data_IF_757703878137
#
_entry.id   IF_757703878137
#
_cell.length_a   1.000
_cell.length_b   1.000
_cell.length_c   1.000
_cell.angle_alpha   90.00
_cell.angle_beta   90.00
_cell.angle_gamma   90.00
#
_symmetry.space_group_name_H-M   'P 1'
#
loop_
_entity.id
_entity.type
_entity.pdbx_description
1 polymer ?
#
# COMPACT_ATOMS: atom_id res chain seq x y z
N UNK A 1 12.14 -1.87 -13.08
CA UNK A 1 11.53 -2.94 -12.28
C UNK A 1 10.19 -2.80 -11.68
N UNK A 2 9.20 -3.52 -11.63
CA UNK A 2 8.17 -3.64 -11.03
C UNK A 2 8.22 -3.88 -9.31
N UNK A 3 8.23 -3.07 -8.43
CA UNK A 3 7.91 -3.09 -7.30
C UNK A 3 6.41 -4.00 -6.77
N UNK A 4 6.81 -5.38 -5.94
CA UNK A 4 5.97 -5.52 -5.10
C UNK A 4 5.36 -5.72 -3.87
N UNK A 5 4.45 -5.46 -3.57
CA UNK A 5 4.06 -5.29 -2.04
C UNK A 5 3.52 -6.67 -1.55
N UNK A 6 3.48 -7.23 -1.17
CA UNK A 6 2.85 -8.18 -0.57
C UNK A 6 1.73 -8.28 0.73
N UNK A 7 0.93 -8.27 1.25
CA UNK A 7 0.15 -7.65 2.43
C UNK A 7 -0.80 -9.04 2.36
N UNK A 8 -0.53 -9.62 4.00
CA UNK A 8 -1.47 -10.82 4.82
C UNK A 8 -2.05 -9.86 5.68
N UNK A 9 -3.04 -9.94 5.90
CA UNK A 9 -4.37 -9.66 7.00
C UNK A 9 -4.19 -10.20 8.22
N UNK A 10 -3.63 -11.20 7.93
CA UNK A 10 -3.21 -12.00 9.23
C UNK A 10 -1.61 -11.70 10.12
N UNK A 11 -1.39 -10.48 9.28
CA UNK A 11 -0.18 -10.15 9.71
C UNK A 11 -0.32 -8.42 9.88
N UNK A 12 -0.66 -8.16 8.83
CA UNK A 12 -1.52 -6.72 8.69
C UNK A 12 -2.51 -6.42 9.57
N UNK A 13 -1.77 -6.12 11.19
CA UNK A 13 -3.17 -5.73 12.31
C UNK A 13 -2.80 -3.90 12.07
N UNK A 14 -2.05 -3.68 11.86
CA UNK A 14 -2.11 -2.05 11.92
C UNK A 14 -1.41 -1.14 10.66
N UNK A 15 -1.95 0.14 10.77
CA UNK A 15 -1.26 0.99 10.01
C UNK A 15 0.29 1.09 10.23
N UNK A 16 0.95 0.77 10.91
CA UNK A 16 2.56 0.61 11.15
C UNK A 16 3.16 -0.67 10.42
N UNK A 17 2.75 -1.72 10.42
CA UNK A 17 2.63 -2.83 9.94
C UNK A 17 2.28 -2.80 8.66
N UNK A 18 1.59 -1.73 7.87
CA UNK A 18 1.33 -1.70 6.73
C UNK A 18 2.33 -1.01 5.99
N UNK A 19 2.58 0.06 7.00
CA UNK A 19 3.34 0.91 6.35
C UNK A 19 5.06 0.43 6.42
N UNK A 20 5.37 -0.12 7.17
CA UNK A 20 6.65 -1.12 7.34
C UNK A 20 6.71 -2.15 5.99
N UNK A 21 5.58 -2.75 5.58
CA UNK A 21 5.36 -3.30 4.03
C UNK A 21 6.06 -2.46 3.00
N UNK A 22 5.54 -1.96 3.11
CA UNK A 22 5.77 -0.35 1.79
C UNK A 22 7.35 -0.23 1.56
N UNK A 23 7.79 0.39 3.16
CA UNK A 23 9.37 0.40 3.28
C UNK A 23 10.22 -0.62 2.64
N UNK A 24 9.64 -1.75 3.12
CA UNK A 24 10.90 -2.75 2.90
C UNK A 24 10.44 -3.38 1.18
N UNK A 25 9.44 -3.37 1.05
CA UNK A 25 8.94 -3.57 -0.47
C UNK A 25 9.55 -2.70 -1.76
N UNK A 26 9.83 -1.26 -1.51
CA UNK A 26 10.09 -0.31 -1.87
C UNK A 26 11.99 0.25 -1.58
N UNK A 27 12.34 -0.55 -0.64
CA UNK A 27 13.84 -0.24 -0.51
C UNK A 27 14.05 1.09 -0.49
N UNK A 28 12.69 2.25 -0.08
CA UNK A 28 13.08 3.29 0.75
C UNK A 28 13.23 3.75 1.80
N UNK A 29 14.50 3.99 2.63
CA UNK A 29 14.83 3.65 3.93
C UNK A 29 14.37 4.68 4.89
N UNK A 30 14.34 6.14 3.90
CA UNK A 30 13.58 7.38 4.84
C UNK A 30 12.20 7.09 4.60
N UNK A 31 11.33 6.78 3.84
CA UNK A 31 9.66 6.12 3.98
C UNK A 31 9.09 6.78 5.18
N UNK A 32 8.42 8.04 5.55
CA UNK A 32 7.59 8.48 6.45
C UNK A 32 6.66 7.30 7.08
N UNK A 33 6.13 6.74 6.60
CA UNK A 33 4.91 5.92 7.00
C UNK A 33 3.75 6.94 7.94
N UNK A 34 3.17 7.38 6.63
CA UNK A 34 2.02 7.89 6.92
C UNK A 34 1.19 8.03 5.36
N UNK A 35 0.06 8.45 5.29
CA UNK A 35 -0.56 8.28 4.43
C UNK A 35 -0.04 9.76 3.45
N UNK A 36 0.46 10.52 3.56
CA UNK A 36 1.08 11.62 2.74
C UNK A 36 2.33 10.99 2.02
N UNK A 37 3.02 10.41 2.97
CA UNK A 37 4.22 9.39 2.85
C UNK A 37 3.82 8.52 1.48
N UNK A 38 3.02 7.60 1.92
CA UNK A 38 2.35 6.89 1.38
C UNK A 38 2.28 7.45 -0.52
N UNK A 39 1.03 8.24 -0.44
CA UNK A 39 1.21 8.47 -1.73
C UNK A 39 2.19 9.59 -2.48
N UNK A 40 3.11 10.17 -1.90
CA UNK A 40 4.50 10.73 -2.53
C UNK A 40 5.59 9.24 -2.73
N UNK A 41 5.58 7.96 -2.16
CA UNK A 41 6.16 7.21 -2.86
C UNK A 41 5.89 6.59 -3.79
N UNK A 42 4.34 6.62 -3.87
CA UNK A 42 3.66 5.59 -5.19
C UNK A 42 3.57 6.98 -6.44
N UNK A 43 3.39 7.83 -6.06
CA UNK A 43 3.64 8.77 -7.07
C UNK A 43 4.89 9.09 -7.68
N UNK A 44 5.92 9.57 -6.99
CA UNK A 44 7.26 10.09 -7.30
C UNK A 44 8.57 9.58 -6.66
N UNK A 45 8.44 8.49 -6.25
CA UNK A 45 9.71 8.15 -5.40
C UNK A 45 10.22 6.62 -6.37
N UNK A 46 8.86 5.39 -6.54
CA UNK A 46 9.01 4.53 -7.05
C UNK A 46 9.06 4.78 -8.64
N UNK A 47 10.08 4.09 -8.82
CA UNK A 47 10.34 3.99 -10.39
C UNK A 47 9.51 3.20 -10.88
N UNK A 48 8.68 3.03 -11.77
CA UNK A 48 7.87 1.94 -12.99
C UNK A 48 6.32 1.36 -12.02
N UNK A 49 5.91 0.30 -12.55
CA UNK A 49 4.31 -0.42 -11.98
C UNK A 49 5.15 -0.69 -10.32
N UNK A 50 3.56 -0.86 -9.85
CA UNK A 50 3.67 -1.21 -8.41
C UNK A 50 2.41 -2.25 -8.56
N UNK A 51 3.12 -3.53 -8.23
CA UNK A 51 2.10 -4.24 -7.33
C UNK A 51 1.67 -4.67 -5.94
N UNK A 52 0.35 -4.32 -5.79
CA UNK A 52 0.01 -4.87 -3.92
C UNK A 52 -1.34 -5.38 -4.50
N UNK A 53 -0.31 -6.73 -3.60
CA UNK A 53 -1.65 -8.08 -3.27
C UNK A 53 -1.73 -8.15 -2.03
N UNK A 54 -2.69 -7.88 -1.34
CA UNK A 54 -3.60 -7.83 0.01
C UNK A 54 -4.56 -9.12 -0.01
N UNK A 55 -3.90 -9.94 0.83
CA UNK A 55 -4.89 -11.30 1.17
C UNK A 55 -5.21 -11.05 2.47
N UNK A 56 -6.26 -11.74 2.86
CA UNK A 56 -7.10 -11.99 4.11
C UNK A 56 -7.51 -10.64 3.94
N UNK A 57 -7.76 -9.40 3.31
CA UNK A 57 -7.82 -7.82 3.62
C UNK A 57 -9.30 -7.86 4.46
N UNK A 58 -10.51 -8.69 4.83
CA UNK A 58 -11.11 -8.27 5.09
C UNK A 58 -10.45 -8.43 7.12
N UNK A 59 -9.79 -9.29 7.39
CA UNK A 59 -9.09 -9.38 8.42
C UNK A 59 -8.28 -7.92 8.75
N UNK A 60 -7.67 -7.80 8.02
CA UNK A 60 -6.87 -6.27 7.98
C UNK A 60 -7.65 -4.94 8.35
N UNK A 61 -8.75 -5.35 7.89
CA UNK A 61 -10.33 -4.06 7.60
C UNK A 61 -10.68 -4.19 9.20
N UNK A 62 -10.80 -5.26 9.76
CA UNK A 62 -11.32 -6.01 11.14
C UNK A 62 -10.41 -5.32 12.14
N UNK A 63 -9.01 -5.33 11.94
CA UNK A 63 -8.57 -4.97 13.18
C UNK A 63 -7.86 -3.58 12.93
N UNK A 64 -7.56 -2.89 11.81
CA UNK A 64 -6.98 -1.69 11.57
C UNK A 64 -8.30 -0.74 11.94
N UNK A 65 -9.31 -1.08 10.84
CA UNK A 65 -10.88 -0.18 11.46
C UNK A 65 -10.95 0.80 10.21
N UNK A 66 -11.41 1.70 10.65
CA UNK A 66 -11.33 2.94 9.64
C UNK A 66 -10.23 3.22 8.94
N UNK A 67 -8.67 3.08 9.52
CA UNK A 67 -8.00 3.63 9.29
C UNK A 67 -7.29 3.10 7.48
N UNK A 68 -8.04 1.58 7.94
CA UNK A 68 -7.89 0.61 6.04
C UNK A 68 -8.40 1.48 5.11
N UNK A 69 -9.93 1.83 5.17
CA UNK A 69 -10.57 2.72 4.31
C UNK A 69 -9.58 4.28 4.02
N UNK A 70 -9.03 4.33 5.12
CA UNK A 70 -8.09 5.77 4.49
C UNK A 70 -6.77 5.36 3.56
N UNK A 71 -6.38 4.15 3.98
CA UNK A 71 -5.09 3.33 3.39
C UNK A 71 -5.40 3.07 1.76
N UNK A 72 -7.05 2.57 1.55
CA UNK A 72 -7.82 2.01 0.50
C UNK A 72 -7.50 3.68 -0.50
N UNK A 73 -7.83 4.26 0.01
CA UNK A 73 -8.62 5.63 -0.15
C UNK A 73 -6.93 6.29 -1.17
N UNK A 74 -5.93 6.36 -0.14
CA UNK A 74 -5.26 6.79 -0.72
C UNK A 74 -4.33 5.91 -2.37
N UNK A 75 -4.40 4.45 -1.80
CA UNK A 75 -3.83 3.61 -3.30
C UNK A 75 -4.50 4.09 -4.09
N UNK A 76 -6.38 4.44 -4.21
CA UNK A 76 -6.80 4.77 -5.40
C UNK A 76 -6.43 6.04 -5.56
N UNK A 77 -6.10 6.91 -4.83
CA UNK A 77 -6.07 8.55 -5.23
C UNK A 77 -4.53 8.00 -6.09
N UNK A 78 -3.31 7.61 -5.88
CA UNK A 78 -2.43 7.06 -6.43
C UNK A 78 -2.64 6.28 -7.93
N UNK A 79 -3.63 5.14 -7.81
CA UNK A 79 -3.93 5.10 -9.22
C UNK A 79 -4.56 6.01 -10.29
N UNK A 80 -5.29 6.69 -9.28
CA UNK A 80 -5.85 7.70 -10.37
C UNK A 80 -5.11 8.82 -10.94
N UNK A 81 -3.77 8.93 -10.61
CA UNK A 81 -2.81 9.79 -10.33
C UNK A 81 -1.78 9.88 -11.67
N UNK A 82 -1.55 8.28 -11.31
CA UNK A 82 -0.30 7.89 -12.21
C UNK A 82 -1.08 7.20 -13.63
N UNK A 83 -2.64 7.29 -13.31
CA UNK A 83 -3.24 6.34 -14.74
C UNK A 83 -2.93 5.14 -14.95
N UNK A 84 -3.63 4.53 -15.64
CA UNK A 84 -4.06 2.90 -15.71
C UNK A 84 -3.04 2.09 -15.64
N UNK A 85 -2.92 0.94 -15.24
CA UNK A 85 -1.91 0.09 -15.10
C UNK A 85 -0.55 0.13 -14.41
N UNK A 86 -0.43 1.38 -14.34
CA UNK A 86 0.59 1.95 -13.11
C UNK A 86 0.65 1.60 -11.87
N UNK A 87 0.14 1.32 -11.13
CA UNK A 87 -0.76 0.55 -9.86
C UNK A 87 -1.69 -0.22 -10.05
N UNK A 88 -1.42 -1.46 -9.54
CA UNK A 88 -2.08 -2.40 -9.65
C UNK A 88 -2.81 -2.72 -8.44
N UNK A 89 -3.38 -2.90 -7.66
CA UNK A 89 -4.22 -3.42 -6.46
C UNK A 89 -5.14 -4.54 -6.57
N UNK A 90 -4.82 -5.98 -6.04
CA UNK A 90 -5.74 -7.04 -5.95
C UNK A 90 -6.17 -7.30 -4.13
N UNK A 91 -7.30 -7.11 -3.82
CA UNK A 91 -7.54 -7.69 -2.91
C UNK A 91 -8.53 -8.80 -2.55
N UNK A 92 -7.90 -10.26 -1.82
CA UNK A 92 -8.17 -10.97 -1.58
C UNK A 92 -8.73 -11.43 -0.28
N UNK A 93 -10.03 -12.01 -0.10
CA UNK A 93 -10.74 -12.27 0.99
C UNK A 93 -11.02 -13.35 1.37
#
# INVERSE_FOLDING_TARGET
MATTVNLDGNIIDSETLFHTAFRDASGVEWYGGNLDALFDLMVGVVSGPINIVWTNAARSRSTIGERFDRLLTVIFDAIAYRGDGSINLRLES
#
